data_IF_711203062176
#
_entry.id   IF_711203062176
#
_cell.length_a   1.000
_cell.length_b   1.000
_cell.length_c   1.000
_cell.angle_alpha   90.00
_cell.angle_beta   90.00
_cell.angle_gamma   90.00
#
_symmetry.space_group_name_H-M   'P 1'
#
loop_
_entity.id
_entity.type
_entity.pdbx_description
1 polymer ?
#
# COMPACT_ATOMS: atom_id res chain seq x y z
N UNK A 1 40.72 59.69 39.31
CA UNK A 1 39.71 60.26 40.32
C UNK A 1 38.89 60.69 39.95
N UNK A 2 38.02 61.02 39.83
CA UNK A 2 36.76 59.93 40.54
C UNK A 2 35.44 59.48 39.89
N UNK A 3 35.27 58.19 39.68
CA UNK A 3 34.19 57.90 40.67
C UNK A 3 33.24 58.35 40.22
N UNK A 4 32.13 57.71 40.00
CA UNK A 4 30.57 57.90 39.29
C UNK A 4 30.20 57.11 39.12
N UNK A 5 29.82 56.04 39.91
CA UNK A 5 28.80 54.48 39.57
C UNK A 5 27.64 54.49 39.87
N UNK A 6 26.67 53.94 39.18
CA UNK A 6 25.35 53.48 39.99
C UNK A 6 23.88 54.66 39.48
N UNK A 7 22.99 54.31 38.86
CA UNK A 7 21.98 52.53 38.57
C UNK A 7 20.74 52.38 37.81
N UNK A 8 20.65 51.96 36.95
CA UNK A 8 19.30 51.29 36.93
C UNK A 8 18.35 52.16 35.80
N UNK A 9 17.79 51.72 34.74
CA UNK A 9 16.12 51.13 34.56
C UNK A 9 16.17 50.93 33.45
N UNK A 10 15.16 49.87 32.77
CA UNK A 10 14.87 48.96 32.11
C UNK A 10 13.89 49.63 30.97
N UNK A 11 14.13 49.21 29.81
CA UNK A 11 12.96 49.14 29.26
C UNK A 11 12.68 48.48 27.61
N UNK A 12 11.74 47.39 27.23
CA UNK A 12 11.67 46.47 26.49
C UNK A 12 11.87 46.63 24.91
N UNK A 13 11.82 46.43 24.11
CA UNK A 13 11.61 45.73 22.53
C UNK A 13 11.92 44.64 22.05
N UNK A 14 11.49 43.59 22.09
CA UNK A 14 11.97 42.12 20.91
C UNK A 14 11.55 42.57 19.73
N UNK A 15 12.63 42.09 19.04
CA UNK A 15 12.28 42.07 17.34
C UNK A 15 12.30 40.60 17.45
N UNK A 16 11.27 39.62 17.31
CA UNK A 16 10.75 38.59 16.53
C UNK A 16 11.21 38.53 14.68
N UNK A 17 11.90 38.04 14.28
CA UNK A 17 10.98 36.89 13.93
C UNK A 17 12.30 35.81 12.83
N UNK A 18 12.39 34.33 13.13
CA UNK A 18 11.85 33.55 12.35
C UNK A 18 12.94 33.27 10.95
N UNK A 19 14.13 32.68 11.56
CA UNK A 19 14.61 31.59 10.59
C UNK A 19 14.04 30.08 10.64
N UNK A 20 13.90 29.59 9.64
CA UNK A 20 13.82 28.17 9.55
C UNK A 20 12.81 27.32 10.58
N UNK A 21 11.74 26.74 10.65
CA UNK A 21 11.20 25.90 10.83
C UNK A 21 10.99 25.66 10.01
N UNK A 22 11.90 24.38 10.06
CA UNK A 22 12.02 23.09 9.22
C UNK A 22 11.00 22.46 9.35
N UNK A 23 9.94 22.36 8.65
CA UNK A 23 8.86 21.50 8.84
C UNK A 23 8.68 20.39 7.99
N UNK A 24 9.03 18.92 8.51
CA UNK A 24 8.98 18.11 8.07
C UNK A 24 7.75 17.74 7.51
N UNK A 25 7.79 18.12 6.24
CA UNK A 25 6.31 17.69 4.86
C UNK A 25 6.19 16.37 4.66
N UNK A 26 6.47 15.26 5.31
CA UNK A 26 6.26 13.84 5.29
C UNK A 26 5.90 12.96 6.38
N UNK A 27 4.45 12.89 6.82
CA UNK A 27 4.39 11.65 7.77
C UNK A 27 2.80 11.47 7.71
N UNK A 28 2.49 12.39 6.42
CA UNK A 28 0.71 12.20 6.44
C UNK A 28 0.51 11.31 5.03
N UNK A 29 1.32 10.90 4.29
CA UNK A 29 1.02 10.01 2.88
C UNK A 29 1.27 8.68 3.21
N UNK A 30 1.72 7.81 4.35
CA UNK A 30 2.14 6.55 4.68
C UNK A 30 0.65 5.92 5.15
N UNK A 31 -0.14 6.56 5.97
CA UNK A 31 -0.75 5.91 6.76
C UNK A 31 -2.08 5.80 5.96
N UNK A 32 -2.60 7.00 4.97
CA UNK A 32 -3.52 6.85 4.01
C UNK A 32 -3.25 5.60 2.95
N UNK A 33 -1.77 5.16 2.52
CA UNK A 33 -1.19 3.92 1.36
C UNK A 33 -1.44 2.56 2.34
N UNK A 34 -1.25 2.82 3.42
CA UNK A 34 -1.38 0.99 4.48
C UNK A 34 -2.90 1.13 4.45
N UNK A 35 -3.75 2.05 4.75
CA UNK A 35 -5.34 1.81 4.63
C UNK A 35 -6.05 1.60 3.29
N UNK A 36 -5.46 2.02 2.22
CA UNK A 36 -5.95 1.46 0.56
C UNK A 36 -5.73 0.24 0.45
N UNK A 37 -3.93 0.03 0.93
CA UNK A 37 -3.51 -1.43 0.92
C UNK A 37 -4.14 -2.80 1.34
N UNK A 38 -4.83 -1.86 2.48
CA UNK A 38 -5.67 -2.85 3.39
C UNK A 38 -6.94 -3.06 3.00
N UNK A 39 -7.74 -2.44 2.42
CA UNK A 39 -8.87 -2.30 1.84
C UNK A 39 -8.87 -3.56 0.52
N UNK A 40 -8.11 -2.99 -0.18
CA UNK A 40 -7.78 -4.38 -1.68
C UNK A 40 -7.42 -5.36 -0.93
N UNK A 41 -6.38 -5.74 0.30
CA UNK A 41 -6.90 -7.49 0.41
C UNK A 41 -7.43 -7.78 1.10
N UNK A 42 -8.72 -7.30 1.86
CA UNK A 42 -10.02 -7.51 2.56
C UNK A 42 -10.94 -7.84 0.88
N UNK A 43 -10.87 -6.64 0.05
CA UNK A 43 -11.82 -6.89 -1.57
C UNK A 43 -11.23 -8.02 -2.10
N UNK A 44 -10.17 -8.51 -2.29
CA UNK A 44 -9.07 -9.55 -2.89
C UNK A 44 -10.14 -10.80 -2.22
N UNK A 45 -10.13 -10.91 -1.05
CA UNK A 45 -10.44 -12.33 0.02
C UNK A 45 -12.11 -12.49 -0.53
N UNK A 46 -12.54 -11.14 -0.05
CA UNK A 46 -14.13 -11.14 -0.06
C UNK A 46 -14.63 -11.53 -1.54
N UNK A 47 -13.39 -11.42 -2.85
CA UNK A 47 -14.11 -11.49 -3.64
C UNK A 47 -14.25 -12.60 -4.56
N UNK A 48 -13.15 -13.32 -4.33
CA UNK A 48 -12.43 -14.69 -4.37
C UNK A 48 -12.78 -15.80 -3.96
N UNK A 49 -13.40 -15.37 -2.41
CA UNK A 49 -14.46 -16.59 -1.56
C UNK A 49 -15.55 -16.71 -2.37
N UNK A 50 -16.38 -15.34 -2.78
CA UNK A 50 -17.34 -15.42 -3.31
C UNK A 50 -17.91 -15.91 -4.72
N UNK A 51 -16.33 -15.81 -5.40
CA UNK A 51 -16.62 -16.49 -6.76
C UNK A 51 -16.04 -17.70 -6.81
N UNK A 52 -15.07 -18.21 -5.73
CA UNK A 52 -14.90 -20.01 -6.00
C UNK A 52 -16.04 -20.52 -5.27
N UNK A 53 -16.38 -20.22 -4.05
CA UNK A 53 -18.15 -20.45 -3.58
C UNK A 53 -16.92 -21.58 -2.78
N UNK A 54 -15.88 -21.57 -1.87
CA UNK A 54 -15.28 -22.30 -1.45
C UNK A 54 -16.63 -22.88 -0.60
N UNK A 55 -16.54 -24.13 0.27
CA UNK A 55 -16.75 -25.21 1.07
C UNK A 55 -16.27 -24.36 2.69
N UNK A 56 -16.39 -24.89 3.60
CA UNK A 56 -15.92 -24.46 5.49
C UNK A 56 -14.67 -25.22 5.13
N UNK A 57 -14.58 -26.14 5.03
CA UNK A 57 -13.39 -26.70 4.61
C UNK A 57 -12.59 -26.70 3.69
N UNK A 58 -12.72 -25.85 2.78
CA UNK A 58 -11.90 -25.71 1.74
C UNK A 58 -10.82 -24.26 2.16
N UNK A 59 -12.06 -23.29 2.44
CA UNK A 59 -11.34 -21.84 3.50
C UNK A 59 -10.57 -22.15 4.46
N UNK A 60 -10.28 -23.09 5.23
CA UNK A 60 -9.25 -23.22 6.44
C UNK A 60 -8.22 -23.50 5.23
N UNK A 61 -8.11 -24.84 4.45
CA UNK A 61 -6.52 -24.91 3.94
C UNK A 61 -6.36 -24.01 2.43
N UNK A 62 -7.31 -23.31 2.22
CA UNK A 62 -7.50 -21.99 0.59
C UNK A 62 -6.31 -20.76 1.78
N UNK A 63 -7.04 -20.17 2.20
CA UNK A 63 -6.41 -19.14 3.11
C UNK A 63 -5.14 -18.72 2.84
N UNK A 64 -4.27 -19.61 3.78
CA UNK A 64 -3.21 -19.82 4.15
C UNK A 64 -1.79 -19.52 3.26
N UNK A 65 -2.97 -20.83 1.77
CA UNK A 65 -1.78 -20.59 0.92
C UNK A 65 -2.00 -19.62 -0.17
N UNK A 66 -3.22 -18.79 -0.03
CA UNK A 66 -4.19 -17.66 -1.05
C UNK A 66 -2.67 -16.72 -0.32
N UNK A 67 -2.43 -16.80 1.10
CA UNK A 67 -2.01 -15.31 2.11
C UNK A 67 0.04 -15.72 1.52
N UNK A 68 -0.02 -16.45 1.62
CA UNK A 68 1.85 -16.85 1.19
C UNK A 68 1.86 -16.25 -0.11
N UNK A 69 1.25 -16.58 -1.55
CA UNK A 69 0.70 -15.81 -2.63
C UNK A 69 1.08 -14.33 -2.73
N UNK A 70 0.15 -13.50 -1.71
CA UNK A 70 0.42 -12.62 -1.57
C UNK A 70 1.21 -11.89 -0.99
N UNK A 71 2.04 -12.24 0.13
CA UNK A 71 2.94 -11.66 0.78
C UNK A 71 4.22 -12.14 -0.23
N UNK A 72 4.21 -13.26 -0.77
CA UNK A 72 5.29 -13.50 -2.24
C UNK A 72 5.39 -12.33 -3.19
N UNK A 73 4.09 -11.53 -3.28
CA UNK A 73 3.90 -11.06 -4.30
C UNK A 73 4.63 -9.13 -3.89
N UNK A 74 4.01 -9.57 -2.84
CA UNK A 74 4.44 -7.92 -1.52
C UNK A 74 5.75 -7.50 -1.83
N UNK A 75 6.52 -8.79 -1.13
CA UNK A 75 8.33 -8.65 -1.38
C UNK A 75 8.54 -8.24 -2.48
N UNK A 76 8.14 -9.23 -3.55
CA UNK A 76 8.48 -9.56 -4.67
C UNK A 76 8.34 -7.64 -5.37
N UNK A 77 7.40 -7.16 -5.59
CA UNK A 77 7.11 -5.74 -5.48
C UNK A 77 8.21 -4.28 -4.91
N UNK A 78 8.20 -4.98 -3.37
CA UNK A 78 9.83 -4.31 -2.98
C UNK A 78 10.66 -4.73 -3.16
N UNK A 79 11.17 -5.41 -3.48
CA UNK A 79 12.76 -5.98 -3.72
C UNK A 79 13.03 -5.23 -5.66
N UNK A 80 12.22 -5.83 -6.24
CA UNK A 80 11.76 -5.50 -8.21
C UNK A 80 12.26 -3.53 -7.79
N UNK A 81 11.23 -3.31 -7.13
CA UNK A 81 11.14 -1.79 -7.26
C UNK A 81 12.81 -1.22 -6.43
N UNK A 82 13.36 -1.96 -5.40
CA UNK A 82 14.60 -1.70 -5.19
C UNK A 82 15.95 -1.73 -6.30
N UNK A 83 15.87 -2.90 -7.10
CA UNK A 83 16.82 -3.20 -8.01
C UNK A 83 16.92 -2.34 -9.18
N UNK A 84 15.54 -1.89 -9.40
CA UNK A 84 15.42 -1.10 -10.79
C UNK A 84 15.72 0.64 -10.06
N UNK A 85 15.49 0.54 -9.23
CA UNK A 85 15.85 2.02 -8.64
C UNK A 85 17.69 2.51 -8.66
N UNK A 86 18.14 1.07 -8.33
CA UNK A 86 19.24 0.44 -8.35
C UNK A 86 19.98 0.91 -9.73
N UNK A 87 19.56 0.35 -10.70
CA UNK A 87 19.74 0.04 -12.07
C UNK A 87 19.75 1.34 -12.22
N UNK A 88 18.44 2.37 -12.51
CA UNK A 88 18.32 3.39 -12.88
C UNK A 88 19.24 4.74 -12.12
N UNK A 89 20.04 4.46 -11.15
CA UNK A 89 20.80 5.44 -10.54
C UNK A 89 22.17 4.99 -10.84
N UNK A 90 22.57 3.81 -11.52
CA UNK A 90 24.06 3.74 -12.37
C UNK A 90 23.98 4.02 -13.69
N UNK A 91 22.62 4.03 -14.10
CA UNK A 91 22.52 4.12 -15.73
C UNK A 91 22.97 6.02 -15.62
N UNK A 92 22.12 6.59 -14.72
CA UNK A 92 21.83 8.24 -14.76
C UNK A 92 23.56 8.33 -14.46
N UNK A 93 24.46 7.76 -13.75
CA UNK A 93 25.64 8.02 -13.11
C UNK A 93 26.42 8.49 -13.93
N UNK A 94 26.41 7.17 -15.33
CA UNK A 94 27.08 7.62 -16.65
C UNK A 94 28.42 6.76 -16.45
N UNK A 95 29.42 6.71 -15.41
CA UNK A 95 30.64 6.27 -15.16
C UNK A 95 30.18 4.94 -14.26
N UNK A 96 29.44 4.07 -14.50
CA UNK A 96 28.94 2.94 -13.83
C UNK A 96 29.81 1.50 -14.78
N UNK A 97 30.79 0.82 -14.36
CA UNK A 97 31.20 0.14 -14.91
C UNK A 97 30.41 -1.46 -15.78
N UNK A 98 30.97 -2.14 -16.57
CA UNK A 98 30.05 -3.50 -16.99
C UNK A 98 29.95 -3.99 -16.40
N UNK A 99 30.50 -4.17 -15.74
CA UNK A 99 30.44 -5.41 -13.77
C UNK A 99 29.68 -4.80 -13.29
N UNK A 100 29.28 -3.87 -13.26
CA UNK A 100 28.96 -3.49 -11.99
C UNK A 100 27.01 -3.22 -12.51
N UNK A 101 26.87 -2.78 -13.87
CA UNK A 101 25.66 -2.99 -14.47
C UNK A 101 24.82 -4.64 -14.44
N UNK A 102 26.02 -5.46 -15.10
CA UNK A 102 25.96 -6.76 -15.28
C UNK A 102 25.30 -7.04 -13.95
N UNK A 103 26.14 -6.84 -12.37
CA UNK A 103 25.83 -7.36 -11.32
C UNK A 103 24.26 -6.78 -10.85
N UNK A 104 23.95 -6.17 -11.59
CA UNK A 104 22.68 -5.06 -10.89
C UNK A 104 21.68 -5.68 -12.07
N UNK A 105 22.08 -6.07 -12.66
CA UNK A 105 21.00 -6.60 -13.86
C UNK A 105 20.72 -7.95 -13.77
N UNK A 106 21.49 -8.81 -13.48
CA UNK A 106 21.71 -9.95 -12.76
C UNK A 106 20.80 -10.55 -11.39
N UNK A 107 20.95 -9.34 -10.51
CA UNK A 107 20.25 -9.35 -9.34
C UNK A 107 18.55 -8.93 -9.52
N UNK A 108 18.05 -8.16 -10.74
CA UNK A 108 16.64 -7.89 -11.11
C UNK A 108 16.08 -9.80 -11.63
N UNK A 109 17.55 -10.03 -12.83
CA UNK A 109 16.73 -11.35 -13.06
C UNK A 109 15.94 -12.53 -12.55
N UNK A 110 17.34 -12.44 -11.05
CA UNK A 110 17.25 -13.53 -9.72
C UNK A 110 16.02 -12.95 -9.22
N UNK A 111 15.67 -12.18 -8.93
CA UNK A 111 14.41 -11.66 -8.29
C UNK A 111 12.91 -12.02 -8.99
N UNK A 112 13.38 -11.70 -10.16
CA UNK A 112 12.34 -12.44 -10.86
C UNK A 112 11.84 -13.70 -11.56
N UNK A 113 13.27 -14.34 -11.53
CA UNK A 113 13.03 -15.94 -11.46
C UNK A 113 12.46 -16.71 -10.27
N UNK A 114 13.04 -16.21 -9.28
CA UNK A 114 12.69 -16.57 -7.77
C UNK A 114 11.08 -16.20 -7.74
N UNK A 115 10.71 -15.18 -7.83
CA UNK A 115 9.45 -14.79 -7.56
C UNK A 115 8.36 -16.03 -9.01
N UNK A 116 8.85 -15.76 -10.07
CA UNK A 116 7.82 -16.85 -11.24
C UNK A 116 8.04 -17.83 -10.76
N UNK A 117 9.14 -19.02 -10.13
CA UNK A 117 8.97 -20.16 -9.87
C UNK A 117 8.20 -20.86 -8.09
N UNK A 118 8.29 -19.33 -7.42
CA UNK A 118 7.84 -19.86 -5.89
C UNK A 118 6.09 -19.92 -6.09
N UNK A 119 6.10 -18.63 -7.21
CA UNK A 119 4.45 -18.40 -7.26
C UNK A 119 3.52 -19.52 -7.96
N UNK A 120 4.45 -19.91 -8.68
CA UNK A 120 4.09 -21.10 -9.65
C UNK A 120 3.84 -22.10 -8.88
N UNK A 121 4.87 -22.90 -8.12
CA UNK A 121 4.71 -23.70 -7.14
C UNK A 121 3.32 -23.58 -6.15
N UNK A 122 3.55 -22.52 -5.62
CA UNK A 122 2.37 -22.50 -4.65
C UNK A 122 0.51 -22.09 -5.11
N UNK A 123 0.93 -21.82 -6.42
CA UNK A 123 -0.46 -21.91 -7.30
C UNK A 123 -0.96 -23.33 -7.76
N UNK A 124 -0.01 -24.11 -8.03
CA UNK A 124 -0.43 -25.52 -8.32
C UNK A 124 -0.65 -26.30 -7.31
N UNK A 125 0.33 -26.11 -5.75
CA UNK A 125 -0.54 -26.49 -4.50
C UNK A 125 -1.88 -26.00 -4.19
N UNK A 126 -2.18 -24.90 -4.39
CA UNK A 126 -2.97 -24.37 -3.98
C UNK A 126 -4.44 -24.90 -5.30
N UNK A 127 -4.15 -24.79 -6.40
CA UNK A 127 -5.06 -25.63 -7.17
C UNK A 127 -5.49 -27.26 -6.91
N UNK A 128 -4.62 -27.58 -6.27
CA UNK A 128 -4.44 -29.06 -6.26
C UNK A 128 -5.93 -29.09 -4.89
N UNK A 129 -6.48 -28.44 -4.03
CA UNK A 129 -7.46 -28.30 -3.40
C UNK A 129 -8.60 -27.55 -3.86
N UNK A 130 -8.75 -27.21 -5.24
CA UNK A 130 -9.83 -26.56 -6.27
C UNK A 130 -10.22 -27.56 -6.94
N UNK A 131 -11.53 -27.95 -7.02
CA UNK A 131 -12.30 -28.58 -8.18
C UNK A 131 -12.00 -27.97 -9.13
N UNK A 132 -11.85 -28.47 -10.79
CA UNK A 132 -11.69 -27.56 -12.42
C UNK A 132 -12.40 -26.53 -12.47
N UNK A 133 -13.68 -26.66 -11.68
CA UNK A 133 -14.25 -25.83 -12.21
C UNK A 133 -14.40 -23.97 -11.26
N UNK A 134 -13.59 -24.42 -10.01
CA UNK A 134 -12.89 -23.11 -8.76
C UNK A 134 -11.50 -22.91 -9.56
N UNK A 135 -10.52 -23.95 -10.15
CA UNK A 135 -9.36 -23.25 -10.78
C UNK A 135 -9.38 -22.27 -12.05
N UNK A 136 -10.32 -22.99 -13.24
CA UNK A 136 -10.94 -21.71 -13.99
C UNK A 136 -11.60 -20.52 -13.22
N UNK A 137 -12.41 -20.49 -11.75
CA UNK A 137 -13.12 -19.28 -11.76
C UNK A 137 -11.58 -18.06 -10.89
N UNK A 138 -10.60 -19.17 -10.30
CA UNK A 138 -9.75 -18.75 -10.09
C UNK A 138 -8.49 -17.82 -11.27
N UNK A 139 -8.55 -18.82 -12.01
CA UNK A 139 -7.63 -17.89 -13.29
C UNK A 139 -8.45 -16.70 -13.38
N UNK A 140 -9.45 -16.59 -13.95
CA UNK A 140 -10.31 -15.45 -14.27
C UNK A 140 -10.25 -14.61 -13.60
N UNK A 141 -10.79 -14.64 -11.99
CA UNK A 141 -10.31 -13.78 -11.19
C UNK A 141 -8.75 -13.18 -11.02
N UNK A 142 -8.22 -13.86 -10.36
CA UNK A 142 -6.79 -13.57 -10.89
C UNK A 142 -6.51 -12.24 -12.23
N UNK A 143 -6.89 -12.75 -12.98
CA UNK A 143 -6.64 -11.99 -14.74
C UNK A 143 -7.32 -10.63 -14.11
N UNK A 144 -8.87 -10.95 -14.21
CA UNK A 144 -9.78 -9.44 -13.93
C UNK A 144 -9.33 -8.58 -12.79
N UNK A 145 -8.56 -9.24 -11.80
CA UNK A 145 -8.50 -8.52 -10.43
C UNK A 145 -8.49 -7.01 -10.00
N UNK A 146 -7.28 -6.61 -10.77
CA UNK A 146 -6.76 -5.39 -10.65
C UNK A 146 -8.20 -4.42 -11.47
N UNK A 147 -9.03 -4.72 -12.57
CA UNK A 147 -9.76 -4.06 -12.75
C UNK A 147 -11.18 -4.15 -12.06
N UNK A 148 -11.06 -5.39 -10.85
CA UNK A 148 -12.11 -5.09 -10.19
C UNK A 148 -12.19 -4.74 -8.91
N UNK A 149 -11.07 -4.74 -8.26
CA UNK A 149 -10.94 -3.49 -7.29
C UNK A 149 -10.59 -2.39 -7.91
N UNK A 150 -10.39 -1.79 -8.93
CA UNK A 150 -10.39 -0.35 -9.13
C UNK A 150 -11.93 -0.06 -9.29
N UNK A 151 -12.44 -1.01 -9.64
CA UNK A 151 -14.24 -0.68 -9.84
C UNK A 151 -14.76 -0.44 -8.46
N UNK A 152 -14.15 -1.25 -7.50
CA UNK A 152 -14.50 -1.20 -6.22
C UNK A 152 -14.33 0.18 -5.70
N UNK A 153 -13.34 0.36 -5.48
CA UNK A 153 -12.04 1.31 -5.18
C UNK A 153 -13.16 2.73 -5.77
N UNK A 154 -13.52 3.11 -6.89
CA UNK A 154 -14.43 4.21 -7.69
C UNK A 154 -15.90 4.36 -6.67
N UNK A 155 -16.32 3.45 -7.06
CA UNK A 155 -18.07 3.17 -6.39
C UNK A 155 -17.90 3.44 -4.53
N UNK A 156 -16.89 2.84 -4.08
CA UNK A 156 -16.56 3.59 -2.66
C UNK A 156 -16.68 5.00 -2.86
N UNK A 157 -15.67 5.71 -3.30
CA UNK A 157 -15.27 7.03 -3.58
C UNK A 157 -16.65 7.60 -3.81
N UNK A 158 -17.08 7.51 -4.76
CA UNK A 158 -18.75 8.13 -5.04
C UNK A 158 -19.86 7.74 -4.00
N UNK A 159 -19.78 6.96 -3.25
CA UNK A 159 -20.76 6.47 -2.11
C UNK A 159 -20.06 7.72 -0.73
N UNK A 160 -18.84 7.70 -0.54
CA UNK A 160 -18.30 8.61 0.24
C UNK A 160 -18.58 10.23 -0.09
N UNK A 161 -19.07 10.12 -1.52
CA UNK A 161 -19.40 11.99 -1.75
C UNK A 161 -20.77 12.11 -1.34
N UNK A 162 -21.16 11.01 -1.93
CA UNK A 162 -22.83 10.91 -2.02
C UNK A 162 -23.24 11.17 0.00
N UNK A 163 -22.55 11.10 0.61
CA UNK A 163 -22.61 11.25 2.17
C UNK A 163 -22.27 12.29 2.53
N UNK A 164 -21.08 12.69 2.00
CA UNK A 164 -21.31 14.18 2.36
C UNK A 164 -21.97 15.10 1.60
N UNK A 165 -23.00 14.87 0.66
CA UNK A 165 -23.68 15.85 0.22
C UNK A 165 -25.67 15.86 0.95
N UNK A 166 -25.52 14.77 1.59
CA UNK A 166 -26.53 14.42 2.45
C UNK A 166 -26.39 14.25 4.05
N UNK A 167 -26.26 16.03 4.43
CA UNK A 167 -26.02 15.33 5.96
C UNK A 167 -27.09 15.71 6.94
N UNK A 168 -28.34 15.51 6.16
CA UNK A 168 -29.78 15.98 6.78
C UNK A 168 -30.96 15.07 6.85
N UNK A 169 -30.84 13.36 6.89
CA UNK A 169 -31.99 13.13 6.78
C UNK A 169 -32.26 11.72 7.63
N UNK A 170 -30.81 11.57 8.46
CA UNK A 170 -30.80 10.13 9.94
C UNK A 170 -31.19 10.77 10.95
N UNK A 171 -31.14 12.15 11.30
CA UNK A 171 -31.45 13.07 12.74
C UNK A 171 -33.15 12.97 13.01
N UNK A 172 -34.07 12.54 12.29
CA UNK A 172 -35.52 13.38 11.62
C UNK A 172 -36.45 11.86 12.30
N UNK A 173 -35.94 10.76 12.60
CA UNK A 173 -37.00 9.61 13.19
C UNK A 173 -36.10 8.94 14.57
N UNK A 174 -35.80 9.88 15.78
CA UNK A 174 -35.74 9.63 16.51
C UNK A 174 -36.67 10.59 17.94
N UNK A 175 -37.57 11.17 17.25
CA UNK A 175 -38.39 12.10 17.86
C UNK A 175 -40.04 11.44 18.14
N UNK A 176 -39.90 10.34 17.73
CA UNK A 176 -41.73 9.95 17.36
C UNK A 176 -41.58 8.67 18.03
N UNK A 177 -41.27 8.30 19.15
CA UNK A 177 -41.57 6.97 20.10
C UNK A 177 -42.06 8.17 21.56
N UNK A 178 -43.25 8.48 21.42
CA UNK A 178 -43.65 8.37 23.11
C UNK A 178 -44.78 7.32 22.76
#
# INVERSE_FOLDING_TARGET
MKKGLIIITTLIAAAILTSAILIPLKAEDTHQKEDIAGIVDVVRIWKLTSDLSLSKEQLTSFYPKFNQIEELRKQYWVERRKALKKLKILDERGDASEEELQTALGQLYEIEDNFAKNVETLKDELNSQLTLRQQVKFAISNDTFRRDVRQVLIRLKELGEFKKQQPMLIRADSSNRK
#
